data_IF_759546582292
#
_entry.id   IF_759546582292
#
_cell.length_a   1.000
_cell.length_b   1.000
_cell.length_c   1.000
_cell.angle_alpha   90.00
_cell.angle_beta   90.00
_cell.angle_gamma   90.00
#
_symmetry.space_group_name_H-M   'P 1'
#
loop_
_entity.id
_entity.type
_entity.pdbx_description
1 polymer ?
#
# COMPACT_ATOMS: atom_id res chain seq x y z
N UNK A 1 23.89 7.96 2.46
CA UNK A 1 23.49 8.12 1.18
C UNK A 1 22.37 7.40 1.78
N UNK A 2 20.95 7.87 1.85
CA UNK A 2 19.70 7.27 2.10
C UNK A 2 19.30 6.56 0.38
N UNK A 3 19.22 5.73 0.77
CA UNK A 3 18.29 4.79 -0.39
C UNK A 3 16.93 5.55 -0.68
N UNK A 4 16.89 5.45 -1.62
CA UNK A 4 15.08 6.03 -1.94
C UNK A 4 14.38 5.26 -1.86
N UNK A 5 13.80 5.28 -0.39
CA UNK A 5 12.25 4.52 0.01
C UNK A 5 11.82 5.20 -0.81
N UNK A 6 10.35 4.66 -1.81
CA UNK A 6 10.18 4.95 -3.02
C UNK A 6 9.22 5.97 -2.28
N UNK A 7 9.62 7.41 -2.69
CA UNK A 7 8.54 8.51 -2.39
C UNK A 7 8.22 8.99 -3.38
N UNK A 8 6.36 8.26 -4.22
CA UNK A 8 5.59 8.29 -4.51
C UNK A 8 6.12 9.16 -6.01
N UNK A 9 6.68 7.71 -6.60
CA UNK A 9 6.92 7.86 -8.35
C UNK A 9 5.64 8.83 -8.90
N UNK A 10 5.92 10.13 -9.59
CA UNK A 10 4.85 11.42 -9.57
C UNK A 10 4.14 9.90 -10.56
N UNK A 11 2.67 10.43 -10.58
CA UNK A 11 1.75 9.92 -11.31
C UNK A 11 1.75 9.83 -13.52
N UNK A 12 2.93 9.81 -13.57
CA UNK A 12 3.69 9.39 -14.74
C UNK A 12 3.59 7.65 -15.20
N UNK A 13 3.66 7.00 -13.90
CA UNK A 13 3.81 5.17 -14.52
C UNK A 13 2.81 4.89 -14.03
N UNK A 14 1.99 3.40 -14.47
CA UNK A 14 1.31 3.01 -14.25
C UNK A 14 1.08 2.34 -13.05
N UNK A 15 2.31 1.89 -12.60
CA UNK A 15 2.30 1.53 -11.09
C UNK A 15 1.63 3.04 -10.14
N UNK A 16 2.00 4.23 -10.24
CA UNK A 16 1.95 5.10 -9.59
C UNK A 16 -0.03 5.76 -9.68
N UNK A 17 -0.40 5.34 -10.43
CA UNK A 17 -1.49 5.46 -10.75
C UNK A 17 -2.43 4.31 -10.38
N UNK A 18 -1.76 2.66 -9.98
CA UNK A 18 -2.57 1.63 -9.27
C UNK A 18 -2.58 2.18 -7.92
N UNK A 19 -1.38 3.01 -7.55
CA UNK A 19 -1.24 3.02 -5.68
C UNK A 19 -2.15 4.22 -5.33
N UNK A 20 -2.41 5.44 -6.77
CA UNK A 20 -3.33 6.11 -6.17
C UNK A 20 -4.84 5.65 -5.96
N UNK A 21 -5.16 4.53 -7.15
CA UNK A 21 -6.37 4.05 -6.87
C UNK A 21 -6.92 3.29 -6.06
N UNK A 22 -5.37 2.12 -5.82
CA UNK A 22 -5.57 1.78 -4.29
C UNK A 22 -6.03 2.77 -3.22
N UNK A 23 -4.99 3.74 -2.78
CA UNK A 23 -5.36 4.90 -1.63
C UNK A 23 -6.79 5.12 -1.67
N UNK A 24 -7.38 5.55 -3.00
CA UNK A 24 -8.72 6.60 -2.93
C UNK A 24 -9.87 5.46 -2.83
N UNK A 25 -9.50 3.94 -3.20
CA UNK A 25 -10.23 2.81 -2.29
C UNK A 25 -10.13 2.43 -0.97
N UNK A 26 -9.20 2.68 -0.70
CA UNK A 26 -9.00 2.71 1.07
C UNK A 26 -8.16 1.45 1.34
N UNK A 27 -7.77 0.55 0.42
CA UNK A 27 -7.71 -0.97 -0.34
C UNK A 27 -6.01 -0.71 0.93
N UNK A 28 -5.30 0.03 0.39
CA UNK A 28 -3.85 0.07 1.12
C UNK A 28 -3.58 1.81 2.38
N UNK A 29 -2.59 1.49 3.42
CA UNK A 29 -2.65 2.51 4.42
C UNK A 29 -1.07 2.49 4.32
N UNK A 30 -0.83 3.88 4.70
CA UNK A 30 0.97 4.03 5.04
C UNK A 30 0.74 3.59 6.49
N UNK A 31 2.02 2.70 6.76
CA UNK A 31 2.32 3.09 8.12
C UNK A 31 2.98 4.64 9.09
N UNK A 32 2.02 5.22 9.57
CA UNK A 32 1.95 5.99 10.47
C UNK A 32 3.51 6.30 10.85
N UNK A 33 4.28 4.88 11.46
CA UNK A 33 5.32 5.35 12.21
C UNK A 33 6.59 4.96 11.81
N UNK A 34 6.78 4.06 10.23
CA UNK A 34 7.31 3.97 9.31
C UNK A 34 7.67 4.61 7.97
N UNK A 35 6.21 5.07 7.32
CA UNK A 35 5.82 5.08 5.90
C UNK A 35 5.60 4.28 5.15
N UNK A 36 5.61 2.62 5.69
CA UNK A 36 5.47 1.68 3.83
C UNK A 36 3.40 1.78 4.07
N UNK A 37 3.88 1.49 2.50
CA UNK A 37 2.44 0.98 2.02
C UNK A 37 2.35 -0.14 2.68
N UNK A 38 1.10 -0.47 3.07
CA UNK A 38 0.71 -1.79 3.04
C UNK A 38 -0.76 -2.13 3.33
N UNK A 39 -0.85 -3.61 2.69
CA UNK A 39 -2.09 -3.98 2.14
C UNK A 39 -3.00 -3.93 3.60
N UNK A 40 -4.36 -3.27 3.13
CA UNK A 40 -5.61 -3.32 4.05
C UNK A 40 -5.90 -5.14 4.65
N UNK A 41 -5.67 -5.53 3.24
CA UNK A 41 -6.44 -6.92 2.57
C UNK A 41 -8.06 -6.76 2.98
N UNK A 42 -8.55 -5.62 2.51
CA UNK A 42 -9.72 -5.81 2.59
C UNK A 42 -10.41 -5.82 1.41
N UNK A 43 -11.62 -6.93 1.43
CA UNK A 43 -12.17 -7.28 -0.25
C UNK A 43 -12.90 -6.50 -0.69
N UNK A 44 -13.84 -5.70 -0.01
CA UNK A 44 -14.45 -4.48 -0.70
C UNK A 44 -14.01 -3.32 -1.05
N UNK A 45 -12.46 -2.80 -0.30
CA UNK A 45 -11.55 -1.96 -1.13
C UNK A 45 -10.89 -2.68 -2.03
N UNK A 46 -10.22 -3.73 -2.13
CA UNK A 46 -9.83 -4.31 -3.14
C UNK A 46 -10.87 -4.37 -4.56
N UNK A 47 -12.38 -4.67 -4.29
CA UNK A 47 -13.64 -4.86 -5.79
C UNK A 47 -13.42 -3.55 -6.15
N UNK A 48 -13.12 -2.54 -4.62
CA UNK A 48 -13.67 -1.05 -5.93
C UNK A 48 -12.20 -0.79 -6.21
N UNK A 49 -10.87 -0.34 -6.14
CA UNK A 49 -9.70 -0.62 -6.76
C UNK A 49 -9.91 -1.50 -8.15
N UNK A 50 -10.44 -2.09 -8.42
CA UNK A 50 -10.96 -3.04 -9.72
C UNK A 50 -11.73 -2.50 -10.48
N UNK A 51 -12.77 -2.12 -9.68
CA UNK A 51 -13.93 -0.94 -10.25
C UNK A 51 -12.89 0.40 -10.59
N UNK A 52 -12.59 1.12 -10.07
CA UNK A 52 -11.52 1.89 -10.84
C UNK A 52 -11.19 1.81 -11.76
N UNK A 53 -10.40 0.46 -11.75
CA UNK A 53 -9.62 0.30 -12.68
C UNK A 53 -10.44 -0.33 -14.54
N UNK A 54 -11.70 -0.77 -14.31
CA UNK A 54 -12.43 -0.77 -15.19
C UNK A 54 -13.16 0.44 -15.87
N UNK A 55 -13.74 0.94 -14.63
CA UNK A 55 -14.31 2.39 -15.07
C UNK A 55 -13.04 3.96 -15.44
N UNK A 56 -12.33 3.92 -15.21
CA UNK A 56 -11.42 4.64 -15.28
C UNK A 56 -10.16 4.73 -15.33
N UNK A 57 -9.82 3.52 -16.19
CA UNK A 57 -8.31 3.58 -16.24
C UNK A 57 -7.58 4.52 -17.00
N UNK A 58 -6.17 4.87 -16.96
CA UNK A 58 -5.57 5.94 -17.59
C UNK A 58 -5.68 5.89 -19.11
N UNK A 59 -5.12 6.93 -19.55
CA UNK A 59 -5.60 7.27 -21.25
C UNK A 59 -3.93 6.37 -21.78
N UNK A 60 -5.24 5.92 -23.17
CA UNK A 60 -4.14 4.51 -23.22
C UNK A 60 -3.53 3.64 -22.88
N UNK A 61 -4.36 3.21 -21.67
CA UNK A 61 -4.02 1.42 -21.03
C UNK A 61 -5.71 1.05 -20.90
N UNK A 62 -5.44 -0.43 -21.36
CA UNK A 62 -6.80 -1.16 -21.26
C UNK A 62 -7.37 -1.51 -19.75
N UNK A 63 -8.20 -1.06 -20.09
CA UNK A 63 -9.01 -1.79 -18.23
C UNK A 63 -8.20 -3.07 -17.77
N UNK A 64 -7.88 -4.27 -18.70
CA UNK A 64 -7.01 -5.68 -18.39
C UNK A 64 -5.98 -5.14 -17.40
N UNK A 65 -5.25 -3.94 -18.49
CA UNK A 65 -3.80 -3.59 -17.92
C UNK A 65 -3.51 -2.77 -16.63
N UNK A 66 -4.92 -1.97 -16.53
CA UNK A 66 -5.03 -1.14 -14.94
C UNK A 66 -5.52 -2.07 -13.90
N UNK A 67 -6.04 -3.61 -14.39
CA UNK A 67 -6.18 -4.18 -12.85
C UNK A 67 -5.23 -4.97 -12.72
N UNK A 68 -4.37 -5.20 -13.81
CA UNK A 68 -2.67 -6.05 -13.31
C UNK A 68 -1.73 -5.48 -13.05
N UNK A 69 -2.08 -4.41 -13.36
CA UNK A 69 -1.17 -3.20 -12.26
C UNK A 69 -1.68 -2.82 -11.17
N UNK A 70 -3.01 -2.78 -10.35
CA UNK A 70 -3.31 -3.07 -9.48
C UNK A 70 -2.66 -4.17 -8.43
N UNK A 71 -3.04 -5.43 -9.51
CA UNK A 71 -2.94 -6.93 -8.40
C UNK A 71 -1.00 -6.65 -8.59
N UNK A 72 -0.02 -5.88 -9.66
CA UNK A 72 1.32 -5.81 -9.18
C UNK A 72 1.59 -5.18 -8.29
N UNK A 73 0.81 -4.07 -8.07
CA UNK A 73 1.47 -3.17 -6.48
C UNK A 73 0.87 -4.27 -5.50
N UNK A 74 -0.10 -4.80 -5.30
CA UNK A 74 -0.46 -5.72 -4.50
C UNK A 74 0.44 -6.56 -3.86
N UNK A 75 0.76 -7.29 -5.13
CA UNK A 75 1.69 -8.44 -4.76
C UNK A 75 2.96 -7.88 -4.16
N UNK A 76 3.35 -6.78 -4.66
CA UNK A 76 4.81 -5.85 -4.13
C UNK A 76 4.56 -5.64 -3.32
N UNK A 77 3.49 -5.12 -2.47
CA UNK A 77 3.33 -4.65 -0.69
C UNK A 77 2.77 -5.64 0.32
N UNK A 78 3.20 -5.91 0.78
CA UNK A 78 3.32 -7.11 2.48
C UNK A 78 1.53 -6.55 2.78
N UNK A 79 0.83 -7.23 3.75
CA UNK A 79 -0.03 -6.80 4.52
C UNK A 79 0.09 -6.57 5.87
N UNK A 80 1.30 -6.38 6.09
CA UNK A 80 2.19 -6.16 7.27
C UNK A 80 3.16 -5.10 7.69
N UNK A 81 4.05 -4.32 8.15
CA UNK A 81 4.93 -3.71 8.33
C UNK A 81 5.61 -4.26 8.52
N UNK A 82 7.36 -4.77 7.99
CA UNK A 82 7.96 -5.68 8.31
C UNK A 82 8.93 -4.95 9.35
N UNK A 83 9.33 -3.50 9.29
CA UNK A 83 10.18 -2.61 10.33
C UNK A 83 8.52 -2.67 12.01
N UNK A 84 7.32 -2.81 11.89
CA UNK A 84 6.98 -2.81 13.33
C UNK A 84 6.96 -3.75 14.13
N UNK A 85 7.63 -3.65 15.17
CA UNK A 85 7.03 -4.71 16.14
C UNK A 85 5.81 -5.24 16.11
N UNK A 86 5.79 -6.41 15.73
CA UNK A 86 4.26 -7.32 15.80
C UNK A 86 3.52 -6.74 17.72
N UNK A 87 2.43 -6.70 17.50
CA UNK A 87 1.91 -6.24 18.63
C UNK A 87 1.99 -6.93 19.85
N UNK A 88 2.62 -8.13 20.33
CA UNK A 88 3.12 -8.95 21.06
C UNK A 88 4.18 -8.91 22.02
N UNK A 89 5.17 -7.77 21.14
CA UNK A 89 6.22 -7.11 22.11
C UNK A 89 6.09 -6.09 22.57
N UNK A 90 4.85 -5.20 22.25
CA UNK A 90 4.79 -3.88 22.72
C UNK A 90 3.89 -4.11 24.04
N UNK A 91 3.44 -5.40 24.44
CA UNK A 91 2.51 -6.01 25.96
C UNK A 91 3.55 -6.41 26.67
N UNK A 92 5.29 -6.72 26.77
CA UNK A 92 5.86 -7.72 26.97
C UNK A 92 7.42 -7.10 27.18
N UNK A 93 7.44 -5.16 27.41
CA UNK A 93 8.22 -4.14 28.07
C UNK A 93 8.29 -4.33 29.57
N UNK A 94 8.93 -4.67 30.47
CA UNK A 94 8.83 -4.55 31.75
C UNK A 94 8.87 -3.60 31.73
N UNK A 95 8.40 -2.49 32.24
CA UNK A 95 9.08 -0.68 32.68
C UNK A 95 10.19 -1.25 33.73
N UNK A 96 11.21 -0.63 33.11
CA UNK A 96 12.51 -0.19 33.56
C UNK A 96 12.30 1.03 34.60
N UNK A 97 11.72 0.82 35.38
CA UNK A 97 11.46 1.37 36.43
C UNK A 97 13.41 1.68 36.78
N UNK A 98 13.92 2.96 36.50
CA UNK A 98 15.50 3.02 37.29
C UNK A 98 15.11 4.52 37.90
N UNK A 99 16.16 4.50 39.26
CA UNK A 99 16.01 4.80 40.38
C UNK A 99 15.55 6.41 40.50
#
# INVERSE_FOLDING_TARGET
MLITKERWPAIRTLRGWAILALSDAGAIRECEEHGWMQDRADPHARDCAFRIAREAPPPGVSPAAAAAAITEVLDSIGDTCPECPPDYLRSSEPRLSSP
#
